data_IF_401882788927
#
_entry.id   IF_401882788927
#
_cell.length_a   1.000
_cell.length_b   1.000
_cell.length_c   1.000
_cell.angle_alpha   90.00
_cell.angle_beta   90.00
_cell.angle_gamma   90.00
#
_symmetry.space_group_name_H-M   'P 1'
#
loop_
_entity.id
_entity.type
_entity.pdbx_description
1 polymer ?
#
# COMPACT_ATOMS: atom_id res chain seq x y z
N UNK A 1 -5.14 8.96 -16.07
CA UNK A 1 -5.21 9.46 -17.15
C UNK A 1 -4.63 10.56 -17.78
N UNK A 2 -4.20 10.21 -18.59
CA UNK A 2 -3.06 11.11 -19.66
C UNK A 2 -3.97 12.55 -20.35
N UNK A 3 -2.68 13.62 -20.84
CA UNK A 3 -3.27 14.50 -21.62
C UNK A 3 -3.98 14.57 -22.92
N UNK A 4 -3.61 12.94 -23.41
CA UNK A 4 -4.42 12.61 -24.45
C UNK A 4 -5.57 11.39 -24.19
N UNK A 5 -6.31 11.41 -22.69
CA UNK A 5 -7.01 10.61 -22.39
C UNK A 5 -6.90 9.67 -21.93
N UNK A 6 -7.67 8.50 -21.57
CA UNK A 6 -7.95 7.14 -21.06
C UNK A 6 -6.25 6.09 -21.54
N UNK A 7 -5.69 5.93 -20.85
CA UNK A 7 -4.66 4.69 -21.14
C UNK A 7 -4.97 3.55 -20.48
N UNK A 8 -5.00 1.97 -20.91
CA UNK A 8 -4.78 1.01 -20.28
C UNK A 8 -3.13 0.63 -19.54
N UNK A 9 -3.67 0.09 -18.64
CA UNK A 9 -2.85 -0.30 -17.26
C UNK A 9 -2.58 -1.76 -17.70
N UNK A 10 -1.48 -2.43 -18.24
CA UNK A 10 -1.38 -4.31 -18.99
C UNK A 10 -0.97 -4.49 -17.55
N UNK A 11 -0.41 -4.14 -16.24
CA UNK A 11 -0.22 -4.50 -15.31
C UNK A 11 -0.59 -3.74 -14.05
N UNK A 12 -1.69 -4.06 -13.40
CA UNK A 12 -2.26 -2.76 -12.04
C UNK A 12 -1.78 -2.97 -11.16
N UNK A 13 -0.93 -4.69 -10.84
CA UNK A 13 -0.54 -5.06 -9.54
C UNK A 13 0.94 -4.64 -9.45
N UNK A 14 1.61 -3.95 -10.48
CA UNK A 14 2.86 -3.62 -10.66
C UNK A 14 3.04 -2.22 -9.65
N UNK A 15 1.77 -1.83 -9.38
CA UNK A 15 1.72 -0.52 -8.96
C UNK A 15 2.10 -0.56 -7.35
N UNK A 16 2.15 -1.83 -6.40
CA UNK A 16 2.29 -2.74 -5.51
C UNK A 16 3.69 -2.61 -5.58
N UNK A 17 4.21 -3.14 -6.21
CA UNK A 17 5.50 -3.65 -6.51
C UNK A 17 6.73 -2.74 -6.89
N UNK A 18 6.17 -1.74 -7.58
CA UNK A 18 7.36 -0.98 -8.16
C UNK A 18 8.24 -0.12 -7.45
N UNK A 19 7.76 -0.02 -5.86
CA UNK A 19 8.33 0.41 -4.80
C UNK A 19 9.34 0.05 -4.04
N UNK A 20 9.08 -1.83 -4.74
CA UNK A 20 9.78 -2.42 -3.52
C UNK A 20 11.43 -2.57 -4.20
N UNK A 21 12.14 -1.94 -4.81
CA UNK A 21 13.27 -2.13 -4.90
C UNK A 21 14.23 -2.15 -3.86
N UNK A 22 14.08 -2.01 -2.56
CA UNK A 22 14.53 -2.32 -1.74
C UNK A 22 12.72 -2.95 -0.64
N UNK A 23 13.56 -3.87 0.34
CA UNK A 23 12.64 -4.62 1.20
C UNK A 23 12.06 -3.12 2.23
N UNK A 24 10.84 -2.75 2.39
CA UNK A 24 10.44 -2.18 3.20
C UNK A 24 9.48 -2.91 4.25
N UNK A 25 10.25 -2.84 5.22
CA UNK A 25 9.59 -3.03 6.30
C UNK A 25 8.16 -2.33 7.02
N UNK A 26 7.08 -3.26 7.69
CA UNK A 26 5.97 -2.48 8.09
C UNK A 26 5.10 -2.28 6.79
N UNK A 27 5.54 -2.17 5.33
CA UNK A 27 4.49 -2.63 4.65
C UNK A 27 3.71 -3.72 4.10
N UNK A 28 2.51 -4.05 3.70
CA UNK A 28 2.11 -5.11 3.69
C UNK A 28 0.60 -4.76 2.52
N UNK A 29 0.38 -5.65 1.27
CA UNK A 29 -0.44 -5.48 0.31
C UNK A 29 -1.52 -6.42 0.82
N UNK A 30 -2.71 -5.93 0.79
CA UNK A 30 -4.25 -6.68 1.35
C UNK A 30 -5.02 -6.19 0.56
N UNK A 31 -5.94 -7.81 0.29
CA UNK A 31 -6.34 -8.03 -0.74
C UNK A 31 -8.18 -7.74 -0.02
N UNK A 32 -9.00 -6.86 0.21
CA UNK A 32 -10.14 -6.60 1.26
C UNK A 32 -11.41 -6.14 0.31
N UNK A 33 -12.37 -6.58 0.77
CA UNK A 33 -13.63 -6.61 0.40
C UNK A 33 -14.14 -5.15 0.45
N UNK A 34 -14.17 -3.85 -0.46
CA UNK A 34 -15.47 -3.18 -0.03
C UNK A 34 -16.40 -3.07 -0.35
N UNK A 35 -17.87 -3.40 0.39
CA UNK A 35 -19.03 -3.81 -0.33
C UNK A 35 -19.27 -5.14 -0.84
N UNK A 36 -18.90 -5.46 -2.19
CA UNK A 36 -19.03 -5.91 -3.15
C UNK A 36 -17.72 -6.26 -4.15
N UNK A 37 -17.04 -4.72 -3.39
CA UNK A 37 -15.72 -5.15 -4.81
C UNK A 37 -14.52 -5.27 -4.26
N UNK A 38 -13.74 -6.12 -4.61
CA UNK A 38 -12.21 -6.40 -4.43
C UNK A 38 -11.19 -5.00 -4.53
N UNK A 39 -10.95 -4.88 -4.04
CA UNK A 39 -9.48 -3.78 -3.78
C UNK A 39 -8.25 -4.21 -3.39
N UNK A 40 -7.60 -3.98 -3.96
CA UNK A 40 -5.76 -3.82 -3.32
C UNK A 40 -5.56 -3.03 -2.60
N UNK A 41 -5.03 -2.56 -1.44
CA UNK A 41 -4.84 -1.79 -0.18
C UNK A 41 -3.48 -2.03 0.19
N UNK A 42 -2.59 -0.98 0.07
CA UNK A 42 -0.73 -1.35 1.05
C UNK A 42 -1.52 -0.87 2.26
N UNK A 43 -1.59 -1.16 3.65
CA UNK A 43 -0.90 -0.84 4.88
C UNK A 43 0.11 -1.28 5.17
N UNK A 44 0.29 0.05 5.85
CA UNK A 44 1.65 0.49 6.67
C UNK A 44 1.86 0.80 7.82
N UNK A 45 2.45 0.35 8.72
CA UNK A 45 2.89 0.50 10.17
C UNK A 45 4.13 0.90 10.29
N UNK A 46 4.31 1.83 11.58
CA UNK A 46 5.63 2.11 11.84
C UNK A 46 5.51 1.90 13.58
N UNK A 47 6.71 0.81 14.06
CA UNK A 47 6.72 0.41 15.40
C UNK A 47 8.39 0.95 15.71
N UNK A 48 8.49 2.10 16.45
CA UNK A 48 9.15 2.59 17.27
C UNK A 48 9.36 2.65 18.83
N UNK A 49 10.55 2.85 19.36
CA UNK A 49 10.56 2.67 20.70
C UNK A 49 9.68 3.86 21.42
N UNK A 50 9.19 3.72 22.64
CA UNK A 50 8.58 4.95 22.83
C UNK A 50 9.71 5.63 24.20
N UNK A 51 9.47 6.93 24.11
CA UNK A 51 9.87 7.75 25.35
C UNK A 51 9.25 8.05 26.33
N UNK A 52 8.31 7.70 26.32
CA UNK A 52 6.88 7.78 27.16
C UNK A 52 6.66 6.32 27.76
N UNK A 53 6.54 6.39 28.81
CA UNK A 53 5.96 4.92 30.11
C UNK A 53 4.73 4.56 29.04
N UNK A 54 4.02 5.49 28.82
CA UNK A 54 2.71 4.92 27.79
C UNK A 54 3.21 4.76 26.79
N UNK A 55 3.18 3.80 25.70
CA UNK A 55 3.25 3.68 24.31
C UNK A 55 2.15 4.41 23.55
N UNK A 56 2.39 4.92 22.39
CA UNK A 56 1.51 5.39 21.06
C UNK A 56 1.16 4.11 20.67
N UNK A 57 -0.44 4.07 20.07
CA UNK A 57 -0.65 3.26 19.26
C UNK A 57 -1.40 4.02 17.70
#
# INVERSE_FOLDING_TARGET
MTGRGLAEVANPSALFLSERGNASPGSVVFAGIEGTRPMLVELQALVAPSPHSQPRR
#
